data_IF_029477220017
#
_entry.id   IF_029477220017
#
_cell.length_a   1.000
_cell.length_b   1.000
_cell.length_c   1.000
_cell.angle_alpha   90.00
_cell.angle_beta   90.00
_cell.angle_gamma   90.00
#
_symmetry.space_group_name_H-M   'P 1'
#
loop_
_entity.id
_entity.type
_entity.pdbx_description
1 polymer ?
#
# COMPACT_ATOMS: atom_id res chain seq x y z
N UNK A 1 6.77 -6.34 -17.00
CA UNK A 1 5.66 -7.60 -16.27
C UNK A 1 5.00 -6.65 -15.24
N UNK A 2 3.34 -7.25 -15.94
CA UNK A 2 2.35 -7.25 -14.74
C UNK A 2 3.01 -7.64 -12.97
N UNK A 3 3.36 -6.67 -12.63
CA UNK A 3 3.53 -6.74 -11.24
C UNK A 3 2.74 -7.16 -10.44
N UNK A 4 2.69 -8.69 -10.03
CA UNK A 4 1.41 -9.69 -9.73
C UNK A 4 0.96 -9.34 -8.35
N UNK A 5 1.57 -8.64 -7.37
CA UNK A 5 1.32 -8.57 -6.16
C UNK A 5 1.60 -7.20 -5.64
N UNK A 6 0.92 -6.56 -4.52
CA UNK A 6 0.78 -5.24 -3.93
C UNK A 6 0.55 -5.32 -2.80
N UNK A 7 1.46 -4.60 -1.87
CA UNK A 7 1.13 -3.81 -0.21
C UNK A 7 0.97 -2.84 -0.05
N UNK A 8 -0.36 -2.38 0.55
CA UNK A 8 -0.22 -1.09 0.97
C UNK A 8 -0.82 -0.92 2.15
N UNK A 9 -0.54 0.48 2.40
CA UNK A 9 -1.26 1.24 3.92
C UNK A 9 -2.25 2.08 3.55
N UNK A 10 -3.61 2.10 4.17
CA UNK A 10 -4.31 2.97 4.64
C UNK A 10 -4.67 3.79 5.40
N UNK A 11 -4.44 4.83 5.99
CA UNK A 11 -4.92 5.72 7.08
C UNK A 11 -6.00 6.34 6.56
N UNK A 12 -6.84 6.08 8.14
CA UNK A 12 -8.39 7.02 7.32
C UNK A 12 -8.32 8.19 8.00
N UNK A 13 -8.97 8.93 8.76
CA UNK A 13 -8.85 10.67 9.19
C UNK A 13 -9.02 10.45 10.55
N UNK A 14 -9.10 9.17 11.57
CA UNK A 14 -8.61 9.20 13.00
C UNK A 14 -7.02 8.95 13.29
N UNK A 15 -6.33 8.09 12.03
CA UNK A 15 -5.21 8.16 11.91
C UNK A 15 -4.93 6.02 12.46
N UNK A 16 -6.19 5.77 11.98
CA UNK A 16 -5.92 4.24 12.03
C UNK A 16 -5.27 3.78 11.06
N UNK A 17 -4.31 2.86 11.12
CA UNK A 17 -3.79 2.29 9.32
C UNK A 17 -4.29 0.70 9.28
N UNK A 18 -4.39 0.72 8.02
CA UNK A 18 -4.85 -0.86 7.53
C UNK A 18 -4.21 -0.90 6.69
N UNK A 19 -3.40 -2.46 7.43
CA UNK A 19 -2.16 -2.78 5.79
C UNK A 19 -3.08 -3.79 5.40
N UNK A 20 -2.77 -3.75 4.16
CA UNK A 20 -3.43 -4.50 2.79
C UNK A 20 -2.56 -5.86 1.96
N UNK A 21 -2.43 -6.87 1.23
CA UNK A 21 -2.16 -7.09 0.43
C UNK A 21 -3.21 -7.66 -0.84
N UNK A 22 -3.03 -6.98 -2.43
CA UNK A 22 -3.60 -7.61 -3.18
C UNK A 22 -3.40 -7.58 -4.73
N UNK A 23 -3.62 -8.74 -4.86
CA UNK A 23 -3.30 -9.36 -6.62
C UNK A 23 -3.70 -8.08 -7.36
N UNK A 24 -5.10 -7.71 -7.18
CA UNK A 24 -5.95 -6.70 -8.25
C UNK A 24 -5.44 -5.52 -7.57
N UNK A 25 -4.88 -4.93 -7.27
CA UNK A 25 -4.80 -3.81 -7.40
C UNK A 25 -5.25 -2.62 -7.60
N UNK A 26 -5.36 -2.57 -9.28
CA UNK A 26 -6.55 -1.74 -10.50
C UNK A 26 -7.56 -1.63 -9.68
N UNK A 27 -8.51 -3.08 -9.42
CA UNK A 27 -9.75 -2.87 -8.90
C UNK A 27 -10.02 -2.32 -7.44
N UNK A 28 -9.09 -2.45 -6.76
CA UNK A 28 -8.48 -2.34 -4.63
C UNK A 28 -8.42 -0.55 -5.06
N UNK A 29 -7.52 0.08 -5.80
CA UNK A 29 -7.36 1.32 -5.60
C UNK A 29 -9.02 2.33 -6.56
N UNK A 30 -9.50 1.78 -7.21
CA UNK A 30 -10.77 2.58 -7.29
C UNK A 30 -12.12 2.40 -6.25
N UNK A 31 -12.04 1.01 -5.47
CA UNK A 31 -12.14 1.02 -3.99
C UNK A 31 -11.79 2.16 -3.41
N UNK A 32 -10.76 2.21 -2.92
CA UNK A 32 -9.81 2.82 -1.43
C UNK A 32 -10.49 4.18 -2.35
N UNK A 33 -10.15 4.66 -3.91
CA UNK A 33 -10.31 6.17 -3.86
C UNK A 33 -11.90 6.49 -3.97
N UNK A 34 -12.91 5.68 -3.51
CA UNK A 34 -14.42 5.85 -3.62
C UNK A 34 -15.02 5.91 -1.93
N UNK A 35 -13.96 5.02 -0.95
CA UNK A 35 -14.22 5.27 0.69
C UNK A 35 -13.63 6.01 1.69
N UNK A 36 -13.21 6.73 1.16
CA UNK A 36 -12.29 8.20 1.91
C UNK A 36 -11.36 7.77 2.55
N UNK A 37 -10.62 6.26 2.50
CA UNK A 37 -9.23 5.97 3.07
C UNK A 37 -8.35 6.64 1.99
N UNK A 38 -7.09 7.47 3.26
CA UNK A 38 -6.13 7.62 2.46
C UNK A 38 -5.08 6.29 2.25
N UNK A 39 -4.68 6.03 1.02
CA UNK A 39 -3.44 5.56 0.41
C UNK A 39 -2.48 6.54 0.81
N UNK A 40 -1.41 5.80 1.98
CA UNK A 40 -1.04 6.21 2.38
C UNK A 40 1.18 5.47 1.94
N UNK A 41 0.83 4.30 1.66
CA UNK A 41 2.05 3.74 1.26
C UNK A 41 1.48 2.47 0.18
N UNK A 42 2.12 2.51 -0.58
CA UNK A 42 2.14 1.47 -1.73
C UNK A 42 3.70 0.69 -2.47
N UNK A 43 3.69 -0.20 -1.89
CA UNK A 43 5.05 -1.02 -2.88
C UNK A 43 4.34 -2.25 -3.67
N UNK A 44 5.09 -2.75 -5.01
CA UNK A 44 4.76 -3.96 -5.96
C UNK A 44 5.73 -4.43 -5.03
N UNK A 45 5.36 -5.67 -5.55
CA UNK A 45 6.15 -7.31 -5.66
C UNK A 45 5.96 -8.07 -6.23
N UNK A 46 7.06 -9.22 -7.06
CA UNK A 46 7.29 -9.65 -8.00
C UNK A 46 6.27 -10.97 -7.52
N UNK A 47 7.07 -11.39 -6.58
CA UNK A 47 6.40 -12.95 -5.80
C UNK A 47 5.44 -12.64 -4.61
N UNK A 48 4.44 -13.26 -4.99
CA UNK A 48 3.29 -12.95 -3.70
C UNK A 48 3.69 -13.77 -2.43
N UNK A 49 5.04 -14.91 -2.18
CA UNK A 49 5.14 -14.69 -0.50
C UNK A 49 6.24 -13.77 -0.26
N UNK A 50 7.09 -12.88 -1.18
CA UNK A 50 7.50 -11.84 -0.64
C UNK A 50 7.11 -10.99 -0.15
N UNK A 51 5.42 -10.63 -0.89
CA UNK A 51 4.64 -9.80 -0.78
C UNK A 51 3.99 -9.66 0.69
N UNK A 52 3.46 -10.73 0.63
CA UNK A 52 2.47 -11.28 1.65
C UNK A 52 3.95 -11.47 3.32
N UNK A 53 5.06 -11.96 3.25
CA UNK A 53 6.22 -11.62 4.05
C UNK A 53 6.45 -10.04 4.82
N UNK A 54 6.30 -9.07 3.84
CA UNK A 54 6.26 -8.05 4.07
C UNK A 54 5.20 -7.33 5.20
N UNK A 55 4.49 -7.87 4.79
CA UNK A 55 2.83 -7.37 5.11
C UNK A 55 2.71 -8.10 6.39
N UNK A 56 3.77 -9.45 6.33
CA UNK A 56 3.61 -9.62 7.90
C UNK A 56 4.50 -9.14 8.60
N UNK A 57 5.72 -8.41 8.08
CA UNK A 57 6.26 -7.47 8.84
C UNK A 57 5.92 -6.44 9.32
N UNK A 58 5.21 -5.79 8.51
CA UNK A 58 4.35 -4.62 8.81
C UNK A 58 3.40 -4.37 9.66
N UNK A 59 2.91 -5.79 9.82
CA UNK A 59 1.90 -6.08 10.96
C UNK A 59 2.38 -6.10 12.18
N UNK A 60 3.63 -6.35 12.48
CA UNK A 60 4.19 -6.80 13.72
C UNK A 60 5.01 -5.29 14.24
N UNK A 61 5.03 -4.25 13.39
CA UNK A 61 5.79 -3.18 13.31
C UNK A 61 4.58 -1.96 14.39
N UNK A 62 5.55 -1.19 15.33
CA UNK A 62 4.45 0.19 15.74
C UNK A 62 3.59 1.11 14.65
N UNK A 63 3.23 1.65 15.23
CA UNK A 63 2.66 2.45 14.33
C UNK A 63 3.47 3.60 14.11
N UNK A 64 4.80 4.28 15.11
CA UNK A 64 5.58 5.27 14.98
C UNK A 64 6.97 4.66 14.22
N UNK A 65 6.77 3.61 13.84
CA UNK A 65 7.48 3.13 12.40
C UNK A 65 6.83 2.86 11.69
N UNK A 66 5.58 2.35 11.71
CA UNK A 66 4.98 2.69 10.13
C UNK A 66 5.21 3.83 9.28
N UNK A 67 5.00 4.63 10.57
CA UNK A 67 4.58 6.44 10.04
C UNK A 67 6.00 6.56 9.36
N UNK A 68 7.11 6.16 10.11
CA UNK A 68 8.57 6.54 9.39
C UNK A 68 8.76 6.06 8.62
N UNK A 69 8.18 4.62 8.01
CA UNK A 69 8.54 4.04 6.45
C UNK A 69 7.18 4.92 5.25
N UNK A 70 6.29 4.82 6.06
CA UNK A 70 5.22 5.52 4.88
C UNK A 70 6.51 6.91 4.64
N UNK A 71 6.28 7.94 5.61
CA UNK A 71 7.72 9.18 5.31
C UNK A 71 8.72 9.21 4.05
N UNK A 72 8.92 8.04 4.39
CA UNK A 72 10.42 7.68 3.81
C UNK A 72 10.30 7.27 2.42
N UNK A 73 9.42 6.09 1.98
CA UNK A 73 8.46 5.95 0.77
C UNK A 73 7.64 6.93 -0.06
N UNK A 74 6.92 7.99 0.66
CA UNK A 74 6.20 8.70 -0.03
C UNK A 74 6.57 8.94 -1.29
N UNK A 75 7.62 9.45 -1.96
CA UNK A 75 7.59 9.67 -3.39
C UNK A 75 7.85 8.27 -4.44
N UNK A 76 8.04 7.36 -3.99
CA UNK A 76 8.01 6.03 -4.64
C UNK A 76 6.95 5.50 -4.38
N UNK A 77 5.69 5.67 -3.71
CA UNK A 77 3.90 5.61 -3.38
C UNK A 77 3.37 6.61 -4.31
N UNK A 78 3.75 7.85 -4.27
CA UNK A 78 3.11 8.42 -5.88
C UNK A 78 3.37 8.35 -6.90
N UNK A 79 4.90 7.93 -7.33
CA UNK A 79 5.07 7.20 -8.52
C UNK A 79 4.28 5.76 -9.12
N UNK A 80 4.24 4.95 -7.79
CA UNK A 80 3.44 3.78 -7.89
C UNK A 80 1.90 4.21 -8.37
N UNK A 81 1.30 5.28 -7.77
CA UNK A 81 -0.19 5.89 -7.84
C UNK A 81 -0.40 6.39 -9.25
N UNK A 82 0.49 6.97 -9.87
CA UNK A 82 0.54 7.49 -11.47
C UNK A 82 0.43 6.25 -12.26
N UNK A 83 0.63 5.19 -12.18
CA UNK A 83 -0.04 3.72 -12.87
C UNK A 83 -1.44 3.53 -12.65
N UNK A 84 -2.04 3.75 -11.58
CA UNK A 84 -3.34 3.36 -11.32
C UNK A 84 -4.37 4.80 -11.85
N UNK A 85 -3.74 5.57 -12.09
CA UNK A 85 -4.44 6.57 -12.43
C UNK A 85 -4.12 7.26 -14.11
N UNK A 86 -3.69 6.74 -14.99
CA UNK A 86 -3.61 6.67 -16.45
C UNK A 86 -4.36 4.97 -17.39
N UNK A 87 -5.31 4.43 -16.42
CA UNK A 87 -5.41 2.90 -16.62
C UNK A 87 -7.13 3.53 -16.74
#
# INVERSE_FOLDING_TARGET
MKKNCWVYILRNETGEITIGFSLEMDKKFIEISTRKGKLSYLRPFEEPFDGLAHKHLLDSLSKDTISLLVQRNREQTEIYKEVFRKT
#
